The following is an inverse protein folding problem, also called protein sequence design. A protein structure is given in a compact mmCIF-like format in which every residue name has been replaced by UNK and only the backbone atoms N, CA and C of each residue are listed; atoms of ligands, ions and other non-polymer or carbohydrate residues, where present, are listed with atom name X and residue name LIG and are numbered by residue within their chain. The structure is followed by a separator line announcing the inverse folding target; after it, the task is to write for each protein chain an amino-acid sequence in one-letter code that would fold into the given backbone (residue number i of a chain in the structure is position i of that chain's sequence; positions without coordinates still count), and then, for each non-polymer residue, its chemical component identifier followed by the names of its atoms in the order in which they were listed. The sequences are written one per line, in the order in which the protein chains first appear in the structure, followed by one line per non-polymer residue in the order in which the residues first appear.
data_IF_210295524320
#
_entry.id   IF_210295524320
#
_cell.length_a   1.000
_cell.length_b   1.000
_cell.length_c   1.000
_cell.angle_alpha   90.00
_cell.angle_beta   90.00
_cell.angle_gamma   90.00
#
_symmetry.space_group_name_H-M   'P 1'
#
loop_
_entity.id
_entity.type
_entity.pdbx_description
1 polymer ?
#
# COMPACT_ATOMS: atom_id res chain seq x y z
N UNK A 1 -20.65 7.53 17.25
CA UNK A 1 -21.15 9.02 18.00
C UNK A 1 -19.93 9.17 18.53
N UNK A 2 -19.71 10.38 19.01
CA UNK A 2 -17.88 10.41 19.09
C UNK A 2 -18.28 10.76 20.61
N UNK A 3 -17.23 10.46 21.17
CA UNK A 3 -16.79 10.36 22.55
C UNK A 3 -17.08 12.08 23.12
N UNK A 4 -16.81 12.96 22.23
CA UNK A 4 -16.71 14.43 22.57
C UNK A 4 -18.83 14.84 23.24
N UNK A 5 -19.46 13.89 22.48
CA UNK A 5 -21.35 14.34 22.77
C UNK A 5 -21.33 13.21 24.07
N UNK A 6 -20.82 12.41 24.07
CA UNK A 6 -21.15 11.61 25.57
C UNK A 6 -20.75 12.34 26.83
N UNK A 7 -19.24 12.93 26.56
CA UNK A 7 -18.94 13.70 28.08
C UNK A 7 -20.07 14.95 28.31
N UNK A 8 -20.07 15.90 26.92
CA UNK A 8 -21.39 17.27 27.29
C UNK A 8 -22.22 16.47 27.81
N UNK A 9 -23.03 15.03 27.27
CA UNK A 9 -24.55 14.85 27.93
C UNK A 9 -24.48 14.13 29.61
N UNK A 10 -23.23 13.79 29.75
CA UNK A 10 -23.23 13.41 31.32
C UNK A 10 -23.00 14.62 32.00
N UNK A 11 -22.28 15.59 31.75
CA UNK A 11 -22.12 16.96 32.95
C UNK A 11 -23.29 17.69 32.33
N UNK A 12 -24.35 17.74 31.37
CA UNK A 12 -25.67 18.48 31.07
C UNK A 12 -26.53 17.29 32.03
N UNK A 13 -26.49 16.43 31.91
CA UNK A 13 -27.18 14.93 33.43
C UNK A 13 -26.82 15.52 34.58
N UNK A 14 -25.71 15.84 34.92
CA UNK A 14 -25.52 16.26 36.18
C UNK A 14 -25.69 17.09 37.14
N UNK A 15 -25.73 18.50 35.96
CA UNK A 15 -26.42 19.78 36.67
C UNK A 15 -27.66 19.86 36.63
N UNK A 16 -28.47 19.18 35.86
CA UNK A 16 -30.04 18.88 36.03
C UNK A 16 -30.27 17.90 37.26
N UNK A 17 -29.63 17.23 38.15
CA UNK A 17 -29.74 16.78 39.29
C UNK A 17 -29.58 17.47 40.32
N UNK A 18 -29.09 18.56 40.67
CA UNK A 18 -29.20 19.62 41.59
C UNK A 18 -27.85 19.54 42.53
N UNK A 19 -26.61 18.42 41.82
CA UNK A 19 -25.57 18.85 42.58
C UNK A 19 -24.61 20.28 42.86
N UNK A 20 -24.65 20.49 43.45
CA UNK A 20 -23.88 22.21 43.75
C UNK A 20 -22.41 21.98 43.60
N UNK A 21 -21.90 23.36 42.08
CA UNK A 21 -20.97 23.00 41.55
C UNK A 21 -18.87 22.74 42.35
N UNK A 22 -19.55 22.98 43.57
CA UNK A 22 -18.08 22.47 44.78
C UNK A 22 -17.74 21.25 44.81
N UNK A 23 -18.37 20.31 43.99
CA UNK A 23 -17.96 18.68 44.29
C UNK A 23 -17.01 18.52 42.98
N UNK A 24 -17.47 18.78 41.81
CA UNK A 24 -16.26 18.89 40.85
C UNK A 24 -14.53 19.32 40.63
N UNK A 25 -14.59 20.03 41.87
CA UNK A 25 -12.70 20.33 42.05
C UNK A 25 -12.21 19.54 42.60
N UNK A 26 -12.84 18.02 42.95
CA UNK A 26 -11.61 16.80 43.95
C UNK A 26 -11.65 15.55 42.67
N UNK A 27 -12.46 15.49 41.67
CA UNK A 27 -11.98 14.44 40.86
C UNK A 27 -10.50 14.23 40.13
N UNK A 28 -9.60 14.25 41.30
CA UNK A 28 -8.12 13.86 40.22
C UNK A 28 -8.19 12.68 39.19
N UNK A 29 -8.22 12.75 38.42
CA UNK A 29 -8.22 11.38 37.35
C UNK A 29 -6.91 10.79 38.04
N UNK A 30 -6.89 9.50 38.93
CA UNK A 30 -5.66 9.33 39.72
C UNK A 30 -5.54 8.12 38.33
N UNK A 31 -4.00 8.60 37.75
CA UNK A 31 -3.72 7.77 36.54
C UNK A 31 -3.99 6.35 36.93
N UNK A 32 -4.04 5.39 36.45
CA UNK A 32 -4.25 3.82 36.25
C UNK A 32 -2.78 3.27 36.55
N UNK A 33 -2.74 2.88 37.87
CA UNK A 33 -1.19 2.18 37.72
C UNK A 33 -0.07 1.81 37.04
N UNK A 34 -1.01 1.40 35.82
CA UNK A 34 -0.61 0.90 34.34
C UNK A 34 0.32 2.26 33.52
N UNK A 35 -0.40 3.67 33.68
CA UNK A 35 -0.07 4.16 33.45
C UNK A 35 1.31 4.75 33.21
N UNK A 36 2.48 4.68 32.41
CA UNK A 36 4.00 4.93 33.07
C UNK A 36 3.79 6.87 32.82
N UNK A 37 4.57 7.58 33.74
CA UNK A 37 4.90 8.92 33.56
C UNK A 37 5.20 8.91 32.00
N UNK A 38 4.68 9.66 31.46
CA UNK A 38 5.29 10.51 29.88
C UNK A 38 6.19 11.02 30.32
N UNK A 39 7.62 10.04 30.16
CA UNK A 39 9.06 10.97 30.36
C UNK A 39 8.57 12.07 29.36
N UNK A 40 8.73 13.58 30.00
CA UNK A 40 9.06 14.40 29.36
C UNK A 40 10.47 14.47 28.67
N UNK A 41 10.26 14.16 27.50
CA UNK A 41 11.07 14.05 26.30
C UNK A 41 11.07 15.79 26.21
N UNK A 42 12.26 16.17 26.92
CA UNK A 42 12.62 17.35 26.38
C UNK A 42 13.48 17.69 25.26
N UNK A 43 12.86 18.23 23.96
CA UNK A 43 13.37 17.38 22.44
C UNK A 43 14.26 19.28 22.39
N UNK A 44 15.71 19.06 23.63
CA UNK A 44 16.75 20.04 23.17
C UNK A 44 17.54 19.35 22.34
N UNK A 45 17.42 19.41 21.24
CA UNK A 45 18.46 19.18 19.65
C UNK A 45 17.94 19.66 18.68
N UNK A 46 18.59 20.60 17.76
CA UNK A 46 18.38 21.14 16.70
C UNK A 46 17.63 19.77 15.96
N UNK A 47 16.48 20.25 15.65
CA UNK A 47 15.65 19.13 14.45
C UNK A 47 15.61 19.63 13.25
N UNK A 48 16.24 20.38 13.09
CA UNK A 48 16.60 21.12 12.05
C UNK A 48 17.66 20.48 10.90
N UNK A 49 18.46 19.70 11.31
CA UNK A 49 19.65 18.77 10.55
C UNK A 49 18.90 17.18 10.48
N UNK A 50 18.54 16.84 11.09
CA UNK A 50 18.18 15.32 10.27
C UNK A 50 16.61 15.11 9.44
N UNK A 51 16.29 15.82 9.27
CA UNK A 51 15.16 15.99 8.32
C UNK A 51 15.66 15.63 6.80
N UNK A 52 17.34 16.00 6.35
CA UNK A 52 17.45 16.34 5.28
C UNK A 52 17.40 15.03 4.64
N UNK A 53 17.70 13.72 5.36
CA UNK A 53 18.10 12.71 5.25
C UNK A 53 16.77 11.31 4.81
N UNK A 54 15.74 11.85 5.18
CA UNK A 54 14.39 11.71 5.09
C UNK A 54 14.41 11.65 3.71
N UNK A 55 14.50 10.65 2.56
CA UNK A 55 13.62 10.72 1.78
C UNK A 55 12.33 10.36 1.55
N UNK A 56 11.50 11.12 0.87
CA UNK A 56 9.99 11.13 1.38
C UNK A 56 9.37 9.88 0.50
N UNK A 57 8.59 9.32 1.67
CA UNK A 57 8.79 7.15 0.89
C UNK A 57 6.57 8.02 0.51
N UNK A 58 6.66 6.80 -0.98
CA UNK A 58 4.80 6.77 -0.85
C UNK A 58 3.90 5.86 -0.23
N UNK A 59 5.07 5.00 0.64
CA UNK A 59 4.03 3.60 1.40
C UNK A 59 4.05 2.65 0.01
N UNK A 60 4.06 3.10 -1.21
CA UNK A 60 3.79 2.04 -2.31
C UNK A 60 4.93 1.46 -2.92
N UNK A 61 5.08 0.16 -2.49
CA UNK A 61 6.55 -0.85 -2.84
C UNK A 61 5.10 -1.45 -4.48
N UNK A 62 6.20 -0.97 -5.10
CA UNK A 62 5.94 -1.89 -7.03
C UNK A 62 7.15 -2.35 -7.73
N UNK A 63 6.99 -3.37 -8.53
CA UNK A 63 8.12 -3.98 -8.99
C UNK A 63 8.61 -3.51 -10.26
N UNK A 64 7.93 -2.33 -10.71
CA UNK A 64 7.65 -1.74 -12.09
C UNK A 64 7.48 -2.78 -12.98
N UNK A 65 6.29 -2.94 -13.48
CA UNK A 65 5.67 -3.39 -14.91
C UNK A 65 4.54 -2.90 -15.29
N UNK A 66 3.84 -2.95 -16.50
CA UNK A 66 2.74 -2.28 -16.67
C UNK A 66 2.19 -3.85 -17.40
N UNK A 67 0.86 -4.54 -16.68
CA UNK A 67 -0.09 -5.17 -17.35
C UNK A 67 -0.96 -5.31 -17.81
N UNK A 68 -1.50 -6.12 -18.55
CA UNK A 68 -2.87 -6.04 -19.40
C UNK A 68 -3.65 -7.61 -18.42
N UNK A 69 -5.06 -7.37 -18.15
CA UNK A 69 -5.01 -8.52 -17.88
C UNK A 69 -6.68 -8.48 -17.85
N UNK A 70 -7.37 -9.94 -18.39
CA UNK A 70 -8.58 -10.25 -18.62
C UNK A 70 -9.09 -11.34 -17.65
N UNK A 71 -10.32 -11.04 -17.04
CA UNK A 71 -10.50 -11.83 -15.98
C UNK A 71 -10.65 -13.53 -16.60
N UNK A 72 -10.26 -14.13 -16.34
CA UNK A 72 -10.22 -15.52 -16.62
C UNK A 72 -9.09 -16.40 -17.54
N UNK A 73 -8.27 -15.11 -17.69
CA UNK A 73 -6.72 -15.55 -18.11
C UNK A 73 -5.83 -15.10 -17.55
N UNK A 74 -4.42 -15.33 -17.26
CA UNK A 74 -3.86 -15.38 -16.97
C UNK A 74 -3.10 -13.68 -17.07
N UNK A 75 -2.77 -13.06 -16.40
CA UNK A 75 -1.86 -11.72 -16.76
C UNK A 75 -0.77 -11.54 -17.70
N UNK A 76 -1.16 -10.35 -18.65
CA UNK A 76 0.21 -9.98 -19.86
C UNK A 76 1.19 -8.99 -19.66
N UNK A 77 2.36 -9.43 -19.33
CA UNK A 77 3.46 -8.35 -19.17
C UNK A 77 3.20 -7.49 -21.09
N UNK A 78 3.07 -6.22 -20.48
CA UNK A 78 2.91 -5.54 -21.64
C UNK A 78 4.21 -4.42 -21.75
N UNK A 79 4.93 -4.40 -20.66
CA UNK A 79 5.89 -2.82 -20.67
C UNK A 79 6.58 -3.75 -19.44
N UNK A 80 7.96 -3.07 -19.32
CA UNK A 80 9.23 -3.33 -17.98
C UNK A 80 9.70 -1.76 -18.23
N UNK A 81 9.66 -1.36 -17.08
CA UNK A 81 10.35 -0.30 -16.46
C UNK A 81 11.50 0.02 -16.38
N UNK A 82 12.39 0.51 -16.75
CA UNK A 82 14.17 0.76 -17.15
C UNK A 82 14.37 0.52 -15.10
N UNK A 83 15.08 0.10 -15.03
CA UNK A 83 15.83 0.22 -13.55
C UNK A 83 14.73 -0.53 -12.44
N UNK A 84 13.82 -0.82 -12.64
CA UNK A 84 12.98 -1.55 -11.91
C UNK A 84 13.65 -2.67 -11.24
N UNK A 85 12.60 -3.30 -10.64
CA UNK A 85 12.91 -4.83 -9.56
C UNK A 85 12.52 -5.57 -11.12
N UNK A 86 11.81 -5.58 -11.36
CA UNK A 86 11.04 -6.90 -12.38
C UNK A 86 12.36 -6.61 -13.61
N UNK A 87 12.94 -5.37 -14.24
CA UNK A 87 13.99 -5.52 -15.34
C UNK A 87 14.92 -6.34 -14.96
N UNK A 88 15.69 -5.70 -13.30
CA UNK A 88 17.02 -6.71 -12.85
C UNK A 88 16.17 -8.23 -12.56
N UNK A 89 14.82 -8.65 -12.29
CA UNK A 89 14.70 -9.79 -12.05
C UNK A 89 14.43 -10.34 -13.54
N UNK A 90 14.22 -9.92 -14.43
CA UNK A 90 15.01 -10.54 -15.81
C UNK A 90 13.37 -10.83 -16.44
N UNK A 91 12.07 -9.97 -16.18
CA UNK A 91 10.67 -10.09 -16.60
C UNK A 91 10.63 -9.55 -17.79
N UNK A 92 10.15 -10.13 -19.03
CA UNK A 92 10.44 -9.42 -20.47
C UNK A 92 8.88 -9.26 -20.75
N UNK A 93 8.65 -8.10 -21.12
CA UNK A 93 7.19 -7.93 -22.10
C UNK A 93 7.01 -9.67 -22.86
N UNK A 94 5.71 -9.50 -22.81
CA UNK A 94 4.94 -10.92 -23.58
C UNK A 94 5.33 -11.91 -22.46
N UNK A 95 5.76 -11.95 -21.01
CA UNK A 95 5.49 -12.77 -20.05
C UNK A 95 4.50 -13.24 -19.52
N UNK A 96 3.94 -13.99 -19.39
CA UNK A 96 1.97 -14.36 -19.01
C UNK A 96 2.96 -14.84 -17.36
N UNK A 97 1.66 -14.17 -16.39
CA UNK A 97 2.09 -14.23 -14.92
C UNK A 97 0.87 -14.73 -14.54
N UNK A 98 1.47 -16.12 -14.20
CA UNK A 98 0.65 -17.00 -14.25
C UNK A 98 -0.17 -17.08 -12.40
N UNK A 99 0.91 -16.93 -11.46
CA UNK A 99 0.94 -16.85 -10.59
C UNK A 99 1.24 -15.54 -9.67
N UNK A 100 1.14 -15.30 -8.54
CA UNK A 100 1.40 -14.03 -7.90
C UNK A 100 1.60 -14.79 -6.49
N UNK A 101 2.45 -14.98 -5.59
CA UNK A 101 2.40 -15.44 -4.27
C UNK A 101 1.53 -16.13 -3.85
N UNK A 102 1.90 -17.38 -5.04
CA UNK A 102 0.23 -18.67 -5.16
C UNK A 102 -0.63 -18.73 -5.76
N UNK A 103 -1.23 -17.27 -5.63
CA UNK A 103 -2.39 -16.94 -6.23
C UNK A 103 -2.27 -16.80 -7.51
N UNK A 104 -3.28 -17.66 -8.18
CA UNK A 104 -3.44 -17.93 -9.83
C UNK A 104 -4.22 -16.87 -10.14
N UNK A 105 -3.48 -15.57 -11.40
CA UNK A 105 -4.32 -14.46 -11.59
C UNK A 105 -5.50 -14.76 -12.49
N UNK A 106 -5.13 -15.63 -12.98
CA UNK A 106 -6.67 -16.20 -14.07
C UNK A 106 -8.01 -15.99 -12.97
N UNK A 107 -7.64 -16.14 -12.01
CA UNK A 107 -8.90 -16.13 -10.88
C UNK A 107 -9.30 -14.85 -10.27
N UNK A 108 -9.04 -13.97 -10.65
CA UNK A 108 -8.94 -12.07 -10.26
C UNK A 108 -8.65 -11.47 -10.85
N UNK A 109 -9.61 -10.38 -10.45
CA UNK A 109 -9.58 -9.28 -11.70
C UNK A 109 -8.74 -8.45 -11.61
N UNK A 110 -8.81 -7.45 -12.75
CA UNK A 110 -7.77 -6.39 -12.71
C UNK A 110 -7.01 -5.87 -11.37
N UNK A 111 -7.87 -5.39 -10.60
CA UNK A 111 -7.72 -4.74 -9.23
C UNK A 111 -7.10 -5.99 -8.09
N UNK A 112 -7.26 -6.93 -8.36
CA UNK A 112 -7.00 -7.98 -7.23
C UNK A 112 -5.13 -8.09 -7.94
N UNK A 113 -5.19 -8.32 -9.35
CA UNK A 113 -3.60 -8.36 -9.82
C UNK A 113 -2.88 -7.39 -9.28
N UNK A 114 -3.19 -5.80 -9.30
CA UNK A 114 -2.74 -5.11 -8.92
C UNK A 114 -2.38 -4.86 -7.32
N UNK A 115 -3.29 -4.84 -6.95
CA UNK A 115 -3.32 -5.21 -5.19
C UNK A 115 -2.32 -6.45 -4.74
N UNK A 116 -1.72 -7.46 -5.50
CA UNK A 116 -0.79 -8.62 -5.15
C UNK A 116 0.68 -7.76 -5.48
N UNK A 117 0.44 -7.14 -6.64
CA UNK A 117 2.10 -6.89 -7.47
C UNK A 117 2.16 -5.89 -6.34
N UNK A 118 1.34 -5.02 -5.87
CA UNK A 118 1.65 -3.73 -4.98
C UNK A 118 1.79 -4.26 -3.85
N UNK A 119 2.52 -2.93 -3.24
CA UNK A 119 2.10 -3.59 -1.18
C UNK A 119 3.49 -2.57 -0.70
N UNK A 120 3.74 -3.08 0.44
CA UNK A 120 4.67 -2.47 1.50
C UNK A 120 6.12 -2.59 0.97
N UNK A 121 6.84 -1.21 0.34
CA UNK A 121 8.56 -1.06 0.03
C UNK A 121 9.24 -1.93 0.82
N UNK A 122 10.20 -2.68 -0.05
CA UNK A 122 11.19 -3.48 0.83
C UNK A 122 10.59 -5.05 0.74
N UNK A 123 9.88 -5.24 0.60
CA UNK A 123 8.60 -6.82 0.84
C UNK A 123 9.26 -7.73 -0.11
N UNK A 124 9.09 -9.05 -0.74
CA UNK A 124 9.49 -9.72 -1.07
C UNK A 124 8.47 -10.35 -2.09
N UNK A 125 8.02 -10.28 -3.23
CA UNK A 125 6.97 -10.75 -3.82
C UNK A 125 7.32 -12.40 -4.41
N UNK A 126 7.01 -13.89 -5.29
CA UNK A 126 7.60 -14.19 -5.95
C UNK A 126 6.30 -14.47 -6.67
N UNK A 127 6.66 -14.13 -8.46
CA UNK A 127 5.74 -14.31 -9.71
C UNK A 127 6.26 -15.69 -9.74
N UNK A 128 5.18 -16.68 -10.68
CA UNK A 128 4.82 -17.80 -11.52
C UNK A 128 5.04 -17.25 -13.00
N UNK A 129 5.98 -17.30 -13.75
CA UNK A 129 6.29 -16.84 -15.05
C UNK A 129 5.96 -17.81 -16.54
N UNK A 130 5.29 -17.77 -17.10
CA UNK A 130 4.98 -18.88 -18.37
C UNK A 130 5.81 -17.71 -19.78
N UNK A 131 7.01 -18.06 -20.25
CA UNK A 131 7.61 -17.41 -21.31
C UNK A 131 7.61 -18.33 -22.83
N UNK A 132 7.07 -18.36 -23.34
CA UNK A 132 6.93 -19.59 -24.18
C UNK A 132 6.52 -20.75 -23.44
N UNK A 133 7.43 -21.96 -23.80
CA UNK A 133 6.99 -23.33 -23.12
C UNK A 133 7.55 -23.29 -21.84
N UNK A 134 8.50 -22.48 -21.59
CA UNK A 134 8.98 -22.00 -20.72
C UNK A 134 8.46 -21.62 -19.30
N UNK A 135 8.87 -22.15 -17.92
CA UNK A 135 8.36 -21.71 -16.53
C UNK A 135 9.10 -21.45 -15.77
N UNK A 136 9.29 -20.46 -15.24
CA UNK A 136 9.91 -19.30 -14.17
C UNK A 136 9.36 -18.71 -13.02
N UNK A 137 10.35 -19.27 -11.54
CA UNK A 137 9.76 -18.82 -10.76
C UNK A 137 10.82 -17.37 -10.45
N UNK A 138 9.90 -15.92 -10.70
CA UNK A 138 11.40 -14.98 -9.81
C UNK A 138 10.48 -14.42 -8.52
N UNK A 139 11.66 -14.19 -7.94
CA UNK A 139 11.39 -13.81 -6.30
C UNK A 139 12.05 -12.04 -6.98
N UNK A 140 11.46 -11.18 -6.64
CA UNK A 140 11.77 -9.76 -6.42
C UNK A 140 11.37 -9.21 -5.03
N UNK A 141 11.84 -7.59 -4.76
CA UNK A 141 11.85 -6.72 -3.70
C UNK A 141 11.26 -6.03 -4.20
N UNK A 142 10.00 -5.54 -3.99
CA UNK A 142 9.44 -4.43 -4.21
C UNK A 142 10.25 -3.15 -3.93
N UNK A 143 10.08 -1.90 -4.79
CA UNK A 143 10.66 -0.73 -4.07
C UNK A 143 9.84 0.73 -4.49
N UNK A 144 9.92 1.15 -3.44
CA UNK A 144 9.24 2.52 -2.97
C UNK A 144 8.85 2.93 -4.29
N UNK A 145 7.66 3.21 -4.88
CA UNK A 145 7.46 4.42 -5.61
C UNK A 145 7.88 5.31 -6.04
N UNK A 146 8.56 6.42 -4.97
CA UNK A 146 9.00 7.52 -5.21
C UNK A 146 10.60 7.68 -6.06
N UNK A 147 10.78 6.30 -6.14
CA UNK A 147 12.45 5.75 -6.72
C UNK A 147 12.18 5.92 -8.01
N UNK A 148 11.11 6.03 -8.28
CA UNK A 148 10.39 5.73 -10.18
C UNK A 148 10.68 7.30 -10.53
N UNK A 149 10.37 7.11 -12.07
CA UNK A 149 10.34 8.83 -12.83
C UNK A 149 9.22 9.14 -12.66
N UNK A 150 8.59 10.70 -12.68
CA UNK A 150 7.26 11.26 -12.35
C UNK A 150 6.30 10.64 -13.38
N UNK A 151 6.82 10.14 -14.41
CA UNK A 151 5.85 9.20 -15.32
C UNK A 151 5.35 8.35 -15.08
N UNK A 152 6.19 7.32 -14.28
CA UNK A 152 5.72 6.44 -14.12
C UNK A 152 5.07 6.21 -12.59
N UNK A 153 5.42 7.30 -11.67
CA UNK A 153 4.64 7.46 -10.59
C UNK A 153 3.39 7.82 -10.75
N UNK A 154 3.06 8.85 -12.05
CA UNK A 154 1.50 8.99 -12.25
C UNK A 154 0.89 8.41 -12.90
N UNK A 155 1.21 7.31 -13.75
CA UNK A 155 0.63 6.07 -14.39
C UNK A 155 0.12 4.78 -13.34
N UNK A 156 0.75 4.48 -12.38
CA UNK A 156 0.71 3.46 -11.01
C UNK A 156 -0.30 4.41 -10.28
N UNK A 157 -0.66 5.56 -9.76
CA UNK A 157 -1.02 6.54 -9.08
C UNK A 157 -2.68 6.60 -9.88
N UNK A 158 -2.71 6.43 -11.04
CA UNK A 158 -3.98 6.69 -12.36
C UNK A 158 -4.74 5.32 -12.03
N UNK A 159 -4.28 4.00 -11.70
CA UNK A 159 -4.63 2.94 -11.44
C UNK A 159 -4.23 1.82 -12.62
N UNK A 160 -5.27 0.64 -12.82
CA UNK A 160 -5.19 0.07 -14.12
C UNK A 160 -5.84 0.92 -14.87
N UNK A 161 -5.07 0.74 -15.88
CA UNK A 161 -5.91 1.36 -17.70
C UNK A 161 -7.08 0.08 -17.77
N UNK A 162 -7.93 -0.05 -17.32
CA UNK A 162 -8.91 -0.57 -17.70
C UNK A 162 -9.65 -0.50 -19.75
N UNK A 163 -8.51 -1.14 -20.03
CA UNK A 163 -8.76 -1.29 -21.76
C UNK A 163 -9.35 -2.53 -22.31
N UNK A 164 -10.66 -2.03 -23.17
CA UNK A 164 -11.52 -3.06 -23.22
C UNK A 164 -10.68 -3.71 -24.66
N UNK A 165 -10.31 -4.94 -24.43
CA UNK A 165 -8.69 -5.69 -25.25
C UNK A 165 -9.87 -6.54 -25.59
N UNK A 166 -10.56 -6.47 -26.87
CA UNK A 166 -10.95 -7.42 -27.65
C UNK A 166 -10.28 -8.38 -27.77
N UNK A 167 -10.56 -9.95 -27.97
CA UNK A 167 -9.56 -11.02 -28.26
C UNK A 167 -9.06 -11.00 -29.56
N UNK A 168 -9.16 -10.34 -30.57
CA UNK A 168 -8.01 -10.26 -31.45
C UNK A 168 -6.43 -9.27 -31.26
N UNK A 169 -6.91 -8.52 -29.96
CA UNK A 169 -5.34 -7.27 -29.47
C UNK A 169 -4.86 -8.68 -28.83
N UNK A 170 -4.77 -9.67 -28.18
CA UNK A 170 -4.22 -10.42 -27.41
C UNK A 170 -3.85 -11.46 -27.85
N UNK A 171 -4.08 -12.23 -29.27
CA UNK A 171 -3.14 -13.26 -30.21
C UNK A 171 -3.01 -12.55 -31.28
N UNK A 172 -2.39 -11.71 -31.31
CA UNK A 172 -1.43 -11.11 -32.81
C UNK A 172 -1.05 -12.46 -33.96
N UNK A 173 -0.94 -13.52 -33.37
CA UNK A 173 -0.65 -14.81 -34.14
C UNK A 173 -1.66 -15.91 -34.29
N UNK A 174 -1.97 -15.81 -35.62
CA UNK A 174 -2.85 -16.74 -36.28
C UNK A 174 -1.77 -16.99 -37.25
#
# INVERSE_FOLDING_TARGET
MDKKYYIVFVIVSLVLLGFKASAIEELELKQPPWAKPESKVTLKGNIREDISHIKPQTGIGVIGLRFIHQSGFSSYVEEIYPNSPASRGGLRPQDLIFAIDGVRTDRLNSDGVYQLLSGEPGTKIKIFITRGHAMFNVELIREDLVNFSPDIQNRYLSGPISVPVGPKDLFPYH
#
